data_IF_245766495941
#
_entry.id   IF_245766495941
#
_cell.length_a   1.000
_cell.length_b   1.000
_cell.length_c   1.000
_cell.angle_alpha   90.00
_cell.angle_beta   90.00
_cell.angle_gamma   90.00
#
_symmetry.space_group_name_H-M   'P 1'
#
loop_
_entity.id
_entity.type
_entity.pdbx_description
1 polymer ?
#
# COMPACT_ATOMS: atom_id res chain seq x y z
N UNK A 1 10.06 -4.05 0.52
CA UNK A 1 8.85 -4.35 1.62
C UNK A 1 8.13 -3.65 1.98
N UNK A 2 8.64 -2.47 2.35
CA UNK A 2 7.67 -0.98 3.80
C UNK A 2 6.94 -0.38 2.85
N UNK A 3 6.87 -0.16 1.43
CA UNK A 3 6.10 0.56 0.51
C UNK A 3 4.30 -0.53 1.02
N UNK A 4 4.55 -1.69 0.94
CA UNK A 4 3.12 -2.61 0.46
C UNK A 4 2.93 -2.83 2.66
N UNK A 5 3.39 -2.83 3.48
CA UNK A 5 2.78 -2.53 4.50
C UNK A 5 1.62 -1.55 4.76
N UNK A 6 2.35 0.25 4.06
CA UNK A 6 1.63 1.24 3.96
C UNK A 6 0.59 0.97 3.37
N UNK A 7 0.28 0.05 2.27
CA UNK A 7 -0.63 -0.21 1.28
C UNK A 7 -2.03 -1.51 2.37
N UNK A 8 -1.48 -2.25 3.16
CA UNK A 8 -2.54 -2.83 4.01
C UNK A 8 -3.31 -1.92 4.40
N UNK A 9 -3.31 -0.38 5.65
CA UNK A 9 -3.81 0.34 5.62
C UNK A 9 -5.22 0.89 5.63
N UNK A 10 -5.99 0.99 6.08
CA UNK A 10 -7.38 1.69 5.84
C UNK A 10 -7.15 3.34 5.42
N UNK A 11 -6.62 3.54 5.83
CA UNK A 11 -5.92 5.20 5.83
C UNK A 11 -4.76 6.00 6.35
N UNK A 12 -3.76 6.37 5.54
CA UNK A 12 -2.27 6.14 5.42
C UNK A 12 -1.71 7.97 5.57
N UNK A 13 -1.18 8.24 6.69
CA UNK A 13 -0.49 9.58 6.86
C UNK A 13 0.68 9.74 6.73
N UNK A 14 1.36 10.38 5.89
CA UNK A 14 2.96 10.57 5.46
C UNK A 14 2.77 12.16 5.78
N UNK A 15 4.33 12.21 6.07
CA UNK A 15 4.78 13.97 6.43
C UNK A 15 5.39 14.68 5.50
N UNK A 16 5.23 15.99 5.50
CA UNK A 16 5.66 16.61 3.94
C UNK A 16 7.60 16.34 4.37
N UNK A 17 8.37 16.02 3.52
CA UNK A 17 10.06 16.03 3.60
C UNK A 17 10.57 15.39 2.58
N UNK A 18 11.44 15.26 2.38
CA UNK A 18 12.83 14.41 1.82
C UNK A 18 12.27 12.63 1.70
N UNK A 19 11.10 12.31 1.64
CA UNK A 19 10.56 10.78 2.26
C UNK A 19 10.31 9.98 0.69
N UNK A 20 10.96 9.15 0.44
CA UNK A 20 10.56 8.02 -0.73
C UNK A 20 9.59 7.11 -0.51
N UNK A 21 8.88 6.69 -1.31
CA UNK A 21 8.03 5.30 -1.42
C UNK A 21 7.97 4.71 -2.95
N UNK A 22 8.97 3.47 -2.50
CA UNK A 22 9.14 2.71 -3.91
C UNK A 22 8.93 1.39 -3.54
N UNK A 23 8.48 0.60 -4.61
CA UNK A 23 8.12 -0.97 -4.70
C UNK A 23 9.83 -0.80 -5.97
N UNK A 24 10.78 -1.68 -5.43
CA UNK A 24 12.20 -1.44 -5.56
C UNK A 24 12.59 -2.68 -6.54
N UNK A 25 11.52 -3.48 -6.49
CA UNK A 25 12.15 -5.29 -6.70
C UNK A 25 12.92 -5.19 -8.39
N UNK A 26 11.92 -4.28 -9.32
CA UNK A 26 12.88 -4.76 -10.61
C UNK A 26 13.83 -3.72 -10.88
N UNK A 27 14.08 -2.42 -9.79
CA UNK A 27 15.51 -1.55 -10.10
C UNK A 27 16.24 -3.03 -9.68
N UNK A 28 16.08 -3.94 -8.85
CA UNK A 28 16.90 -4.84 -8.23
C UNK A 28 17.19 -6.09 -9.22
N UNK A 29 16.65 -6.22 -10.07
CA UNK A 29 16.52 -7.13 -10.77
C UNK A 29 15.59 -8.38 -10.57
N UNK A 30 14.78 -8.14 -9.48
CA UNK A 30 13.82 -9.26 -8.74
C UNK A 30 12.47 -8.91 -9.96
N UNK A 31 11.66 -10.17 -10.27
CA UNK A 31 11.23 -9.72 -10.45
C UNK A 31 9.88 -9.41 -9.63
N UNK A 32 8.58 -8.27 -9.67
CA UNK A 32 7.68 -8.15 -9.02
C UNK A 32 7.01 -9.18 -8.12
N UNK A 33 6.94 -9.39 -6.89
CA UNK A 33 6.24 -10.59 -6.42
C UNK A 33 4.49 -10.76 -7.09
N UNK A 34 3.77 -11.85 -7.45
CA UNK A 34 1.95 -11.64 -7.52
C UNK A 34 1.46 -10.83 -6.42
N UNK A 35 2.22 -11.38 -5.47
CA UNK A 35 1.11 -11.30 -4.27
C UNK A 35 1.40 -9.55 -3.58
N UNK A 36 2.37 -8.82 -4.33
CA UNK A 36 2.99 -7.30 -4.10
C UNK A 36 2.10 -6.79 -5.30
N UNK A 37 1.99 -7.08 -6.62
CA UNK A 37 1.47 -6.44 -7.46
C UNK A 37 -0.10 -6.30 -6.75
N UNK A 38 -0.85 -7.23 -6.60
CA UNK A 38 -2.33 -6.90 -5.83
C UNK A 38 -2.45 -6.23 -4.52
N UNK A 39 -1.51 -6.34 -3.86
CA UNK A 39 -1.33 -5.23 -2.58
C UNK A 39 -0.94 -4.13 -3.19
N UNK A 40 -0.78 -3.54 -4.24
CA UNK A 40 -0.52 -2.26 -5.13
C UNK A 40 -1.80 -1.89 -5.31
N UNK A 41 -2.38 -2.86 -6.33
CA UNK A 41 -3.38 -2.92 -7.13
C UNK A 41 -4.91 -2.25 -6.54
N UNK A 42 -5.25 -2.34 -5.12
CA UNK A 42 -6.05 -1.87 -4.63
C UNK A 42 -6.13 -0.34 -4.52
N UNK A 43 -4.86 -0.17 -3.83
CA UNK A 43 -4.74 1.52 -3.57
C UNK A 43 -4.31 2.60 -4.61
N UNK A 44 -3.19 2.36 -5.77
CA UNK A 44 -2.59 2.67 -6.76
C UNK A 44 -3.77 2.99 -7.79
N UNK A 45 -3.26 4.54 -8.49
CA UNK A 45 -4.00 4.73 -9.55
C UNK A 45 -3.65 3.54 -10.82
N UNK A 46 -4.58 3.37 -11.41
CA UNK A 46 -3.75 2.42 -12.86
C UNK A 46 -2.16 2.80 -13.45
N UNK A 47 -2.14 4.28 -13.43
CA UNK A 47 -1.47 4.80 -13.88
C UNK A 47 0.21 4.76 -12.84
N UNK A 48 -0.48 4.87 -11.58
CA UNK A 48 0.38 5.00 -10.89
C UNK A 48 1.61 3.54 -10.81
N UNK A 49 0.28 2.49 -10.47
CA UNK A 49 0.70 1.09 -10.69
C UNK A 49 1.61 0.69 -11.37
N UNK A 50 1.40 0.87 -12.58
CA UNK A 50 1.87 0.45 -14.04
C UNK A 50 3.46 1.28 -14.22
N UNK A 51 3.82 2.58 -13.35
CA UNK A 51 5.39 3.28 -13.20
C UNK A 51 5.69 2.49 -11.74
N UNK A 52 5.08 2.22 -10.54
CA UNK A 52 5.31 1.53 -9.68
C UNK A 52 6.51 0.08 -9.85
N UNK A 53 5.20 -0.42 -10.69
CA UNK A 53 5.85 -1.85 -10.77
C UNK A 53 6.48 -2.41 -11.93
N UNK A 54 7.14 -1.30 -13.02
CA UNK A 54 7.33 -1.86 -14.13
C UNK A 54 8.34 -0.96 -14.18
N UNK A 55 8.60 0.34 -13.51
CA UNK A 55 9.82 1.66 -13.85
C UNK A 55 10.31 1.70 -12.13
N UNK A 56 9.76 1.24 -11.25
CA UNK A 56 10.61 1.14 -9.65
C UNK A 56 10.56 2.94 -9.23
N UNK A 57 9.15 3.83 -9.91
CA UNK A 57 9.21 5.14 -9.85
C UNK A 57 9.15 4.89 -7.97
N UNK A 58 10.20 6.11 -7.68
CA UNK A 58 9.95 6.59 -6.42
C UNK A 58 8.38 7.81 -6.42
N UNK A 59 7.95 7.54 -5.61
CA UNK A 59 7.14 8.30 -4.68
C UNK A 59 7.59 9.17 -3.91
N UNK A 60 6.59 10.26 -3.67
CA UNK A 60 7.02 11.44 -2.56
C UNK A 60 6.08 11.65 -1.75
N UNK A 61 6.16 12.43 -0.29
CA UNK A 61 5.15 12.70 0.10
C UNK A 61 4.25 13.87 -0.91
N UNK A 62 4.58 14.65 -1.57
CA UNK A 62 4.49 15.71 -2.43
C UNK A 62 2.97 14.93 -3.74
N UNK A 63 3.40 13.97 -4.55
CA UNK A 63 2.71 12.87 -5.30
C UNK A 63 2.00 11.89 -4.88
N UNK A 64 2.35 11.34 -3.44
CA UNK A 64 1.69 10.37 -3.20
C UNK A 64 0.53 10.13 -3.10
N UNK A 65 -0.30 11.42 -2.65
CA UNK A 65 -1.87 11.32 -2.41
C UNK A 65 -2.76 11.13 -3.57
N UNK A 66 -2.44 12.25 -4.89
CA UNK A 66 -2.98 11.68 -6.10
C UNK A 66 -2.42 10.38 -6.74
N UNK A 67 -1.92 9.84 -6.56
CA UNK A 67 -0.92 8.79 -7.07
C UNK A 67 -1.46 7.48 -5.93
N UNK A 68 -2.24 7.65 -4.92
CA UNK A 68 -2.82 6.76 -3.94
C UNK A 68 -1.75 6.25 -3.20
N UNK A 69 -0.58 6.51 -3.26
CA UNK A 69 0.40 5.87 -2.01
C UNK A 69 -0.39 5.74 -0.46
N UNK A 70 -0.69 7.30 -0.07
CA UNK A 70 -1.17 8.02 0.85
C UNK A 70 -2.18 8.73 0.92
N UNK A 71 -3.04 8.82 1.99
CA UNK A 71 -4.58 9.85 1.95
C UNK A 71 -4.21 11.38 2.58
N UNK A 72 -3.60 11.83 3.06
CA UNK A 72 -3.16 12.46 3.56
C UNK A 72 -1.73 13.06 4.01
N UNK A 73 -1.25 14.09 4.02
CA UNK A 73 0.23 14.48 4.32
C UNK A 73 -0.05 15.57 5.39
N UNK A 74 0.87 15.67 6.30
CA UNK A 74 0.81 16.74 7.57
C UNK A 74 2.49 17.18 6.95
N UNK A 75 2.73 18.60 7.70
CA UNK A 75 3.48 19.83 7.32
C UNK A 75 4.57 19.25 8.13
N UNK A 76 4.81 18.58 9.51
CA UNK A 76 6.25 18.57 10.41
C UNK A 76 5.91 16.88 10.84
N UNK A 77 6.95 15.97 11.24
CA UNK A 77 7.18 15.45 12.34
C UNK A 77 6.18 15.11 13.83
N UNK A 78 5.95 16.18 14.17
CA UNK A 78 5.70 16.25 15.23
C UNK A 78 4.09 16.08 15.50
N UNK A 79 3.67 16.50 14.06
CA UNK A 79 2.19 16.72 13.69
C UNK A 79 1.86 15.27 13.33
N UNK A 80 2.35 14.26 13.58
CA UNK A 80 2.10 12.67 12.39
C UNK A 80 1.21 12.04 14.11
N UNK A 81 1.81 11.60 14.50
CA UNK A 81 1.17 11.16 15.62
C UNK A 81 0.07 11.76 16.33
N UNK A 82 -0.48 12.87 16.44
CA UNK A 82 -1.09 13.90 17.08
C UNK A 82 -2.77 13.32 16.05
N UNK A 83 -2.17 13.87 14.57
CA UNK A 83 -2.94 13.83 13.61
C UNK A 83 -3.16 12.34 13.28
N UNK A 84 -2.94 11.26 13.56
CA UNK A 84 -3.10 10.00 13.16
C UNK A 84 -4.05 9.27 14.18
N UNK A 85 -3.65 10.05 15.85
CA UNK A 85 -4.32 9.62 16.90
C UNK A 85 -5.98 10.18 16.69
N UNK A 86 -6.06 11.35 16.43
CA UNK A 86 -7.20 12.32 16.04
C UNK A 86 -8.18 11.43 15.32
N UNK A 87 -7.72 11.34 13.94
CA UNK A 87 -8.08 10.68 12.88
C UNK A 87 -8.81 9.12 13.68
N UNK A 88 -8.21 8.51 14.23
CA UNK A 88 -8.57 6.86 14.54
C UNK A 88 -9.37 7.99 15.34
N UNK A 89 -9.16 7.81 16.57
CA UNK A 89 -10.38 8.92 17.57
C UNK A 89 -11.76 9.20 16.51
N UNK A 90 -12.08 9.39 15.32
CA UNK A 90 -12.87 10.57 14.41
C UNK A 90 -13.35 8.74 13.55
N UNK A 91 -12.67 8.10 13.31
CA UNK A 91 -13.46 6.55 12.77
C UNK A 91 -13.68 5.84 14.25
N UNK A 92 -13.48 5.87 15.41
CA UNK A 92 -14.29 5.03 16.19
C UNK A 92 -15.39 5.75 16.66
N UNK A 93 -16.24 6.55 16.13
CA UNK A 93 -17.82 7.00 15.97
C UNK A 93 -18.26 6.20 15.01
N UNK A 94 -17.84 5.90 13.86
CA UNK A 94 -18.13 4.99 13.12
C UNK A 94 -18.79 3.57 13.69
N UNK A 95 -19.78 2.88 12.84
CA UNK A 95 -20.41 1.58 13.06
C UNK A 95 -19.45 0.77 13.06
N UNK A 96 -18.79 -0.14 14.01
CA UNK A 96 -18.20 -1.08 14.21
C UNK A 96 -18.60 -2.34 13.29
N UNK A 97 -19.86 -2.51 13.36
CA UNK A 97 -20.39 -3.77 12.40
C UNK A 97 -20.63 -3.64 11.00
N UNK A 98 -20.89 -2.37 10.50
CA UNK A 98 -20.83 -1.75 9.11
C UNK A 98 -19.58 -1.78 8.54
N UNK A 99 -18.64 -1.32 9.53
CA UNK A 99 -17.25 -1.20 8.88
C UNK A 99 -17.09 -2.39 8.58
N UNK A 100 -17.09 -3.35 9.43
CA UNK A 100 -16.21 -4.94 9.20
C UNK A 100 -16.73 -5.37 8.23
N UNK A 101 -18.28 -5.29 8.07
CA UNK A 101 -18.97 -5.83 6.81
C UNK A 101 -18.51 -5.13 5.69
N UNK A 102 -18.49 -4.06 5.50
CA UNK A 102 -18.30 -3.14 4.38
C UNK A 102 -16.66 -3.11 3.59
N UNK A 103 -15.68 -3.67 5.04
CA UNK A 103 -14.08 -3.50 4.37
C UNK A 103 -14.28 -5.08 4.00
N UNK A 104 -15.17 -6.45 4.44
CA UNK A 104 -14.39 -7.49 3.82
C UNK A 104 -15.66 -7.71 2.65
N UNK A 105 -16.65 -6.76 2.41
CA UNK A 105 -16.88 -7.42 1.06
C UNK A 105 -16.52 -6.10 -0.22
N UNK A 106 -15.56 -5.13 0.15
CA UNK A 106 -14.32 -4.68 -1.26
C UNK A 106 -13.26 -5.33 -0.64
N UNK A 107 -12.88 -6.04 0.38
CA UNK A 107 -11.58 -6.31 0.03
C UNK A 107 -11.35 -7.71 -0.37
N UNK A 108 -12.86 -8.97 -0.57
CA UNK A 108 -12.37 -9.49 -0.25
C UNK A 108 -11.89 -10.32 -2.00
N UNK A 109 -12.18 -9.67 -2.99
CA UNK A 109 -11.27 -9.92 -4.23
C UNK A 109 -9.78 -9.71 -3.78
N UNK A 110 -9.50 -8.58 -3.35
CA UNK A 110 -8.06 -8.37 -3.79
C UNK A 110 -7.15 -9.65 -2.31
N UNK A 111 -7.93 -9.66 -1.54
CA UNK A 111 -7.55 -10.70 -0.59
C UNK A 111 -7.51 -12.00 -1.27
N UNK A 112 -8.23 -12.97 -1.92
CA UNK A 112 -8.51 -13.97 -2.76
C UNK A 112 -7.22 -13.69 -3.70
N UNK A 113 -6.96 -12.42 -4.29
CA UNK A 113 -5.92 -12.63 -5.61
C UNK A 113 -4.81 -12.44 -4.82
N UNK A 114 -4.08 -11.98 -4.20
CA UNK A 114 -3.62 -12.19 -2.89
C UNK A 114 -2.82 -13.41 -2.41
N UNK A 115 -3.75 -13.94 -1.90
CA UNK A 115 -3.76 -15.69 -1.68
C UNK A 115 -3.23 -16.38 -2.74
N UNK A 116 -3.58 -16.19 -4.19
CA UNK A 116 -3.58 -17.05 -5.18
C UNK A 116 -2.16 -16.37 -5.67
N UNK A 117 -1.58 -15.41 -5.55
CA UNK A 117 -0.36 -14.43 -5.75
C UNK A 117 0.57 -15.12 -4.42
N UNK A 118 0.31 -15.43 -3.25
CA UNK A 118 1.76 -15.91 -2.66
C UNK A 118 1.86 -17.73 -3.25
N UNK A 119 0.58 -18.76 -3.45
CA UNK A 119 1.16 -19.61 -3.76
C UNK A 119 1.80 -19.53 -5.12
N UNK A 120 1.88 -18.79 -6.20
CA UNK A 120 2.40 -18.54 -7.30
C UNK A 120 3.73 -18.03 -7.19
N UNK A 121 4.18 -17.28 -5.86
CA UNK A 121 5.29 -16.41 -5.60
C UNK A 121 6.27 -17.74 -4.53
N UNK A 122 5.43 -18.93 -4.21
CA UNK A 122 6.15 -19.83 -3.88
C UNK A 122 6.73 -20.93 -4.72
N UNK A 123 5.82 -21.10 -5.32
CA UNK A 123 6.08 -21.80 -6.54
C UNK A 123 7.40 -21.39 -7.78
N UNK A 124 7.44 -20.20 -7.44
CA UNK A 124 8.33 -19.26 -8.14
C UNK A 124 9.90 -19.04 -7.56
N UNK A 125 9.52 -18.95 -6.10
CA UNK A 125 10.91 -19.40 -5.53
C UNK A 125 11.31 -20.44 -5.27
N UNK A 126 10.55 -21.51 -5.14
CA UNK A 126 11.31 -22.98 -5.19
C UNK A 126 12.07 -23.34 -6.34
N UNK A 127 11.75 -22.33 -7.40
CA UNK A 127 12.97 -22.63 -8.77
C UNK A 127 14.24 -21.96 -9.02
N UNK A 128 13.99 -20.80 -8.09
CA UNK A 128 15.03 -19.73 -7.94
C UNK A 128 15.91 -20.08 -6.83
N UNK A 129 15.88 -20.18 -6.07
CA UNK A 129 16.46 -20.92 -4.48
C UNK A 129 16.49 -22.32 -3.50
N UNK A 130 15.73 -23.24 -4.49
CA UNK A 130 15.83 -24.68 -3.87
C UNK A 130 15.98 -25.05 -4.76
#
# INVERSE_FOLDING_TARGET
MGVFLLQCGDYRIGVAGNFKYSANEVAIGMTMPWSTIEILRQRLTPAALSRAVLLAETFTPTNGVENGLIDRVVATEAELLPTALGTAKSFSALNGAAHAASKNRLRGEVVAAIRDGLAKDLDGWKKLFL
#
